data_IF_357379405481
#
_entry.id   IF_357379405481
#
_cell.length_a   1.000
_cell.length_b   1.000
_cell.length_c   1.000
_cell.angle_alpha   90.00
_cell.angle_beta   90.00
_cell.angle_gamma   90.00
#
_symmetry.space_group_name_H-M   'P 1'
#
loop_
_entity.id
_entity.type
_entity.pdbx_description
1 polymer ?
#
# COMPACT_ATOMS: atom_id res chain seq x y z
N UNK A 1 -3.23 2.11 11.08
CA UNK A 1 -4.63 1.77 10.63
C UNK A 1 -4.88 0.57 10.70
N UNK A 2 -6.43 -0.27 10.52
CA UNK A 2 -6.88 -1.09 10.08
C UNK A 2 -6.70 -2.11 9.25
N UNK A 3 -6.28 -3.27 9.01
CA UNK A 3 -6.42 -4.46 7.70
C UNK A 3 -7.56 -3.70 6.85
N UNK A 4 -8.41 -3.95 7.46
CA UNK A 4 -9.74 -3.99 6.67
C UNK A 4 -10.35 -2.40 6.28
N UNK A 5 -9.90 -1.56 6.86
CA UNK A 5 -9.37 -0.42 6.01
C UNK A 5 -8.68 -0.14 4.96
N UNK A 6 -7.66 -0.96 4.95
CA UNK A 6 -6.83 -1.14 3.69
C UNK A 6 -7.65 -2.06 2.50
N UNK A 7 -7.94 -3.03 3.06
CA UNK A 7 -8.78 -3.98 1.82
C UNK A 7 -9.63 -3.25 1.04
N UNK A 8 -10.50 -2.16 1.78
CA UNK A 8 -11.64 -1.13 1.50
C UNK A 8 -11.42 -0.68 0.21
N UNK A 9 -9.77 -0.10 0.33
CA UNK A 9 -8.62 0.33 -0.98
C UNK A 9 -8.36 -0.53 -2.21
N UNK A 10 -8.52 -1.62 -1.90
CA UNK A 10 -8.74 -2.44 -2.95
C UNK A 10 -10.15 -2.96 -4.12
N UNK A 11 -11.04 -2.86 -2.76
CA UNK A 11 -12.29 -3.45 -3.32
C UNK A 11 -13.59 -2.50 -3.80
N UNK A 12 -13.00 -1.23 -3.91
CA UNK A 12 -14.20 -0.34 -4.39
C UNK A 12 -13.73 0.37 -5.52
N UNK A 13 -13.21 -0.85 -6.51
CA UNK A 13 -12.12 0.32 -7.88
C UNK A 13 -10.90 0.91 -7.09
N UNK A 14 -9.80 0.13 -7.76
CA UNK A 14 -8.60 0.65 -7.24
C UNK A 14 -8.07 1.48 -7.71
N UNK A 15 -7.37 2.72 -6.76
CA UNK A 15 -6.78 4.30 -6.93
C UNK A 15 -5.33 4.03 -6.29
N UNK A 16 -4.58 4.34 -7.26
CA UNK A 16 -2.92 4.06 -6.79
C UNK A 16 -2.81 5.16 -5.54
N UNK A 17 -2.05 4.16 -4.76
CA UNK A 17 -2.01 4.94 -3.18
C UNK A 17 -1.07 5.03 -2.65
N UNK A 18 -0.08 5.47 -1.75
CA UNK A 18 1.55 5.32 -1.40
C UNK A 18 0.95 5.27 0.65
N UNK A 19 1.78 4.19 1.13
CA UNK A 19 1.63 3.67 1.82
C UNK A 19 2.90 4.14 2.72
N UNK A 20 2.35 4.02 3.95
CA UNK A 20 3.09 5.18 4.98
C UNK A 20 3.65 4.21 6.17
N UNK A 21 4.72 4.39 6.52
CA UNK A 21 5.30 2.98 7.80
C UNK A 21 5.80 4.43 8.55
N UNK A 22 5.05 3.46 10.24
CA UNK A 22 5.82 4.31 11.82
C UNK A 22 6.97 4.51 11.46
N UNK A 23 8.13 3.53 10.41
CA UNK A 23 9.49 3.37 10.60
C UNK A 23 10.29 4.63 9.55
N UNK A 24 9.26 5.31 8.94
CA UNK A 24 9.65 6.57 8.00
C UNK A 24 9.35 5.82 6.39
N UNK A 25 9.25 4.57 5.99
CA UNK A 25 9.21 3.84 5.26
C UNK A 25 8.25 4.28 4.26
N UNK A 26 8.25 4.44 2.81
CA UNK A 26 6.94 4.45 2.14
C UNK A 26 6.74 3.49 0.65
N UNK A 27 6.01 2.95 0.28
CA UNK A 27 5.74 1.86 -0.65
C UNK A 27 4.32 2.68 -1.41
N UNK A 28 4.81 2.69 -3.14
CA UNK A 28 4.02 2.77 -4.05
C UNK A 28 3.20 1.87 -4.12
N UNK A 29 1.41 1.97 -4.29
CA UNK A 29 0.95 0.90 -4.88
C UNK A 29 -0.15 1.44 -5.65
N UNK A 30 0.33 1.19 -7.20
CA UNK A 30 0.47 2.03 -8.49
C UNK A 30 -1.27 1.22 -9.01
N UNK A 31 -1.12 -0.28 -8.75
CA UNK A 31 -1.75 -1.21 -9.42
C UNK A 31 -2.41 -2.21 -7.70
N UNK A 32 -3.47 -2.76 -7.86
CA UNK A 32 -4.24 -3.82 -6.88
C UNK A 32 -3.07 -5.34 -6.95
N UNK A 33 -1.95 -5.34 -8.00
CA UNK A 33 -1.67 -6.55 -7.92
C UNK A 33 -0.14 -6.14 -6.98
N UNK A 34 0.35 -5.10 -6.79
CA UNK A 34 1.26 -4.43 -5.93
C UNK A 34 0.99 -4.67 -4.28
N UNK A 35 -0.20 -5.33 -4.08
CA UNK A 35 -0.38 -5.59 -2.78
C UNK A 35 -1.25 -6.80 -2.26
N UNK A 36 -0.84 -7.31 -1.29
CA UNK A 36 -1.63 -8.27 -0.92
C UNK A 36 -1.73 -8.27 0.53
N UNK A 37 -2.69 -9.10 0.91
CA UNK A 37 -3.38 -8.69 2.56
C UNK A 37 -3.45 -10.49 3.01
N UNK A 38 -3.31 -10.47 4.38
CA UNK A 38 -3.75 -11.67 4.80
C UNK A 38 -3.88 -10.88 6.59
N UNK A 39 -4.13 -11.77 7.50
CA UNK A 39 -4.34 -11.35 9.17
C UNK A 39 -3.27 -11.17 9.71
N UNK A 40 -2.02 -11.54 9.57
CA UNK A 40 -0.49 -11.16 9.79
C UNK A 40 0.03 -10.36 9.23
N UNK A 41 0.12 -10.42 7.70
CA UNK A 41 0.81 -9.22 7.43
C UNK A 41 -0.12 -8.43 5.81
N UNK A 42 0.92 -7.27 5.66
CA UNK A 42 0.30 -7.05 4.07
C UNK A 42 2.03 -6.94 3.62
N UNK A 43 1.67 -7.71 2.13
CA UNK A 43 2.66 -7.63 1.29
C UNK A 43 2.91 -6.66 0.02
N UNK A 44 3.95 -5.60 0.18
CA UNK A 44 3.86 -4.45 -0.96
C UNK A 44 5.06 -4.92 -2.09
N UNK A 45 4.95 -4.78 -2.94
CA UNK A 45 6.34 -5.30 -4.48
C UNK A 45 6.46 -3.45 -4.60
N UNK A 46 7.81 -3.38 -3.61
CA UNK A 46 8.50 -2.54 -4.38
C UNK A 46 9.01 -1.89 -5.66
N UNK A 47 9.37 -0.80 -6.09
CA UNK A 47 10.41 -0.39 -7.29
C UNK A 47 11.27 -1.35 -8.15
N UNK A 48 11.74 -2.00 -7.05
CA UNK A 48 12.76 -3.10 -7.17
C UNK A 48 11.86 -4.29 -7.01
N UNK A 49 10.57 -4.73 -7.70
CA UNK A 49 10.08 -5.68 -7.36
C UNK A 49 10.33 -6.39 -6.57
N UNK A 50 11.03 -6.00 -5.31
CA UNK A 50 11.18 -7.17 -4.11
C UNK A 50 9.78 -7.00 -3.02
N UNK A 51 9.49 -7.98 -2.37
CA UNK A 51 8.34 -8.42 -1.67
C UNK A 51 8.87 -7.64 -0.39
N UNK A 52 8.32 -7.01 0.25
CA UNK A 52 7.97 -5.94 1.20
C UNK A 52 7.47 -6.74 2.23
N UNK A 53 7.36 -7.51 3.36
CA UNK A 53 6.48 -8.17 4.28
C UNK A 53 6.58 -7.26 5.82
N UNK A 54 5.32 -6.47 5.43
CA UNK A 54 4.55 -5.72 6.68
C UNK A 54 4.00 -5.88 7.76
N UNK A 55 4.25 -5.87 8.70
CA UNK A 55 3.33 -5.92 9.88
C UNK A 55 2.25 -5.20 9.92
N UNK A 56 1.15 -5.10 9.62
CA UNK A 56 -0.10 -4.07 9.66
C UNK A 56 0.05 -3.22 10.58
N UNK A 57 0.40 -3.03 11.91
CA UNK A 57 -0.20 -2.44 12.95
C UNK A 57 1.61 -1.51 12.99
N UNK A 58 2.68 -1.39 12.25
CA UNK A 58 3.34 -0.41 11.18
C UNK A 58 2.74 0.66 10.19
N UNK A 59 1.52 0.43 9.83
CA UNK A 59 1.24 0.82 8.58
C UNK A 59 0.30 2.12 9.21
N UNK A 60 0.82 3.40 9.05
CA UNK A 60 0.16 4.13 10.19
C UNK A 60 -1.05 5.60 8.64
N UNK A 61 -0.86 5.48 7.85
CA UNK A 61 -1.55 5.75 6.55
C UNK A 61 -1.04 5.32 5.40
N UNK A 62 -2.44 5.50 4.67
CA UNK A 62 -2.17 5.59 2.83
C UNK A 62 -3.13 6.30 2.28
N UNK A 63 -2.29 7.18 1.36
CA UNK A 63 -2.60 8.49 0.65
C UNK A 63 -2.88 8.00 -0.77
N UNK A 64 -3.86 8.55 -1.89
CA UNK A 64 -3.52 8.76 -2.60
C UNK A 64 -2.58 9.09 -3.41
N UNK A 65 -1.72 8.58 -4.62
CA UNK A 65 -0.67 9.05 -5.19
C UNK A 65 -1.06 10.15 -5.96
N UNK A 66 -0.93 10.97 -6.08
CA UNK A 66 -0.72 12.02 -6.27
C UNK A 66 -0.25 11.87 -8.13
N UNK A 67 -1.19 11.52 -8.77
CA UNK A 67 -1.14 11.47 -10.72
C UNK A 67 0.04 12.83 -11.33
N UNK A 68 0.98 12.52 -11.46
CA UNK A 68 2.22 13.42 -12.15
C UNK A 68 1.16 13.18 -13.56
N UNK A 69 0.80 14.92 -13.55
CA UNK A 69 0.52 14.96 -15.00
C UNK A 69 1.44 14.89 -16.19
N UNK A 70 0.99 13.36 -17.05
CA UNK A 70 1.70 13.41 -17.86
C UNK A 70 1.54 14.77 -18.78
N UNK A 71 3.08 15.23 -19.09
CA UNK A 71 3.48 16.56 -19.80
C UNK A 71 3.61 15.97 -21.64
#
# INVERSE_FOLDING_TARGET
MNVEELRKLTSNGFHPFKLHLSDGRSFNVPHPEFIAFSDLAVVVFGADRLPNIIDPRHIVSAKPLKAKPAK
#
